data_IF_690114612427
#
_entry.id   IF_690114612427
#
_cell.length_a   1.000
_cell.length_b   1.000
_cell.length_c   1.000
_cell.angle_alpha   90.00
_cell.angle_beta   90.00
_cell.angle_gamma   90.00
#
_symmetry.space_group_name_H-M   'P 1'
#
loop_
_entity.id
_entity.type
_entity.pdbx_description
1 polymer ?
#
# COMPACT_ATOMS: atom_id res chain seq x y z
N UNK A 1 27.83 -2.03 -4.60
CA UNK A 1 27.75 -2.75 -6.17
C UNK A 1 27.00 -3.84 -5.53
N UNK A 2 26.12 -4.19 -6.78
CA UNK A 2 25.61 -5.24 -6.84
C UNK A 2 26.17 -6.94 -6.66
N UNK A 3 25.88 -7.63 -6.30
CA UNK A 3 26.63 -8.97 -6.03
C UNK A 3 25.76 -9.98 -6.24
N UNK A 4 26.06 -11.13 -7.09
CA UNK A 4 25.39 -12.50 -7.45
C UNK A 4 25.41 -13.08 -6.38
N UNK A 5 24.31 -13.15 -5.34
CA UNK A 5 24.51 -14.52 -4.55
C UNK A 5 23.12 -15.87 -4.76
N UNK A 6 23.86 -17.26 -4.39
CA UNK A 6 23.33 -17.84 -4.42
C UNK A 6 23.08 -18.88 -3.02
N UNK A 7 22.40 -19.71 -3.04
CA UNK A 7 22.20 -20.71 -2.16
C UNK A 7 21.88 -20.10 -0.38
N UNK A 8 21.58 -21.12 0.97
CA UNK A 8 20.67 -21.08 1.65
C UNK A 8 20.27 -19.99 2.46
N UNK A 9 21.25 -18.55 2.36
CA UNK A 9 21.20 -17.17 2.78
C UNK A 9 20.08 -16.50 1.74
N UNK A 10 20.14 -16.74 0.57
CA UNK A 10 19.59 -15.92 -0.43
C UNK A 10 18.20 -16.63 -0.10
N UNK A 11 17.92 -17.81 0.23
CA UNK A 11 16.64 -18.47 0.79
C UNK A 11 15.87 -17.92 1.67
N UNK A 12 17.01 -18.00 2.69
CA UNK A 12 15.98 -17.16 4.06
C UNK A 12 15.73 -15.82 3.75
N UNK A 13 16.88 -15.11 3.26
CA UNK A 13 15.87 -13.65 2.80
C UNK A 13 14.77 -13.80 1.64
N UNK A 14 14.93 -14.34 1.17
CA UNK A 14 13.74 -14.71 0.23
C UNK A 14 12.31 -14.71 1.20
N UNK A 15 12.12 -15.05 1.89
CA UNK A 15 11.22 -15.68 2.73
C UNK A 15 10.52 -14.07 3.10
N UNK A 16 11.47 -13.02 2.91
CA UNK A 16 11.42 -11.69 3.69
C UNK A 16 10.67 -10.79 2.50
N UNK A 17 9.50 -10.23 2.09
CA UNK A 17 9.88 -9.39 0.98
C UNK A 17 11.10 -8.56 0.83
N UNK A 18 11.50 -8.33 -0.37
CA UNK A 18 12.32 -7.17 -0.47
C UNK A 18 13.95 -7.90 0.47
N UNK A 19 13.46 -8.05 1.12
CA UNK A 19 14.90 -8.74 1.62
C UNK A 19 16.48 -9.30 0.83
N UNK A 20 15.34 -10.68 0.08
CA UNK A 20 16.42 -10.94 -0.78
C UNK A 20 16.97 -9.97 -1.61
N UNK A 21 16.48 -9.12 -2.30
CA UNK A 21 17.04 -8.04 -3.26
C UNK A 21 17.99 -7.14 -2.67
N UNK A 22 17.66 -6.57 -1.27
CA UNK A 22 19.16 -5.99 -0.61
C UNK A 22 20.03 -6.51 0.01
N UNK A 23 19.97 -8.38 0.21
CA UNK A 23 20.95 -9.38 0.11
C UNK A 23 22.39 -9.21 -1.15
N UNK A 24 21.37 -9.32 -2.31
CA UNK A 24 22.12 -8.96 -3.73
C UNK A 24 22.79 -7.61 -4.17
N UNK A 25 21.95 -6.83 -2.85
CA UNK A 25 22.30 -5.43 -3.28
C UNK A 25 21.96 -4.33 -4.31
N UNK A 26 20.49 -4.58 -4.75
CA UNK A 26 19.19 -4.08 -5.73
C UNK A 26 18.67 -3.17 -4.04
N UNK A 27 19.26 -2.53 -3.69
CA UNK A 27 18.89 -1.47 -2.54
C UNK A 27 17.37 -0.78 -2.69
N UNK A 28 16.87 -0.22 -3.88
CA UNK A 28 16.04 0.42 -4.34
C UNK A 28 14.88 -0.45 -4.82
N UNK A 29 15.14 -1.65 -5.32
CA UNK A 29 13.89 -2.77 -5.35
C UNK A 29 13.97 -2.72 -4.34
N UNK A 30 14.62 -3.70 -3.68
CA UNK A 30 14.14 -4.09 -2.01
C UNK A 30 13.41 -3.67 -0.92
N UNK A 31 14.44 -2.33 -0.61
CA UNK A 31 13.54 -0.97 0.06
C UNK A 31 11.82 -1.02 -0.82
N UNK A 32 11.71 -0.68 -1.77
CA UNK A 32 10.09 -0.50 -2.24
C UNK A 32 9.44 -1.60 -2.22
N UNK A 33 10.21 -2.83 -2.06
CA UNK A 33 9.35 -3.87 -2.28
C UNK A 33 8.89 -4.43 -0.91
N UNK A 34 10.08 -4.07 0.01
CA UNK A 34 9.42 -4.17 1.86
C UNK A 34 8.11 -2.32 2.10
N UNK A 35 8.57 -1.78 1.20
CA UNK A 35 7.98 -0.40 1.97
C UNK A 35 5.93 -0.80 1.11
N UNK A 36 5.75 -1.28 0.08
CA UNK A 36 4.58 -1.65 -0.35
C UNK A 36 4.19 -2.65 0.62
N UNK A 37 4.77 -4.03 0.58
CA UNK A 37 4.55 -5.17 1.82
C UNK A 37 3.78 -4.81 3.02
N UNK A 38 4.69 -3.94 3.69
CA UNK A 38 4.54 -3.59 4.93
C UNK A 38 3.41 -1.97 4.98
N UNK A 39 3.51 -1.70 4.14
CA UNK A 39 2.67 -0.89 3.85
C UNK A 39 0.74 -0.82 3.74
N UNK A 40 1.07 -1.66 2.59
CA UNK A 40 -0.16 -2.69 2.74
C UNK A 40 -0.99 -2.97 3.79
N UNK A 41 -0.24 -3.49 4.71
CA UNK A 41 -0.29 -4.13 6.00
C UNK A 41 -0.91 -3.53 7.12
N UNK A 42 -0.01 -2.30 7.13
CA UNK A 42 -0.31 -0.83 8.07
C UNK A 42 -1.60 -0.32 7.45
N UNK A 43 -1.92 0.08 6.36
CA UNK A 43 -2.94 0.50 5.99
C UNK A 43 -4.25 -0.01 5.84
N UNK A 44 -4.73 -1.62 5.97
CA UNK A 44 -5.16 -2.49 5.78
C UNK A 44 -5.74 -2.19 7.50
N UNK A 45 -4.48 -2.26 8.68
CA UNK A 45 -4.97 -2.43 10.13
C UNK A 45 -5.14 -1.19 10.54
N UNK A 46 -4.98 -0.19 9.74
CA UNK A 46 -5.15 1.45 10.42
C UNK A 46 -6.83 1.21 9.69
N UNK A 47 -6.91 1.20 8.57
CA UNK A 47 -8.32 1.27 7.72
C UNK A 47 -9.55 -0.03 8.25
N UNK A 48 -8.83 -0.74 8.67
CA UNK A 48 -9.82 -2.14 8.95
C UNK A 48 -10.38 -2.96 7.52
N UNK A 49 -9.48 -3.01 6.54
CA UNK A 49 -10.14 -3.21 5.46
C UNK A 49 -9.40 -4.20 4.80
N UNK A 50 -9.73 -5.34 5.71
CA UNK A 50 -9.20 -6.46 5.39
C UNK A 50 -9.37 -6.91 3.81
N UNK A 51 -9.54 -6.95 2.87
CA UNK A 51 -9.60 -7.44 2.01
C UNK A 51 -8.05 -7.34 0.92
N UNK A 52 -7.32 -5.29 1.91
CA UNK A 52 -6.72 -5.28 1.47
C UNK A 52 -5.52 -6.40 1.25
N UNK A 53 -5.70 -7.28 2.50
CA UNK A 53 -4.13 -8.34 2.46
C UNK A 53 -4.43 -9.50 1.68
N UNK A 54 -5.31 -9.52 0.63
CA UNK A 54 -5.04 -10.23 -0.56
C UNK A 54 -4.01 -9.75 -1.12
N UNK A 55 -3.69 -8.36 -1.28
CA UNK A 55 -1.84 -8.29 -2.19
C UNK A 55 -1.56 -8.65 -1.55
N UNK A 56 -0.96 -9.47 -0.01
CA UNK A 56 0.09 -9.60 0.76
C UNK A 56 0.66 -11.19 -0.04
N UNK A 57 -0.51 -12.14 0.14
CA UNK A 57 0.72 -13.26 -0.76
C UNK A 57 1.20 -13.45 -2.49
N UNK A 58 -0.04 -12.58 -3.08
CA UNK A 58 0.69 -11.75 -4.47
C UNK A 58 2.32 -11.08 -3.90
N UNK A 59 2.32 -10.14 -3.57
CA UNK A 59 3.44 -9.84 -3.09
C UNK A 59 4.49 -10.45 -2.71
N UNK A 60 4.58 -10.90 -2.05
CA UNK A 60 5.44 -12.22 -1.26
C UNK A 60 5.81 -12.97 -2.08
N UNK A 61 5.01 -13.72 -3.50
CA UNK A 61 5.37 -14.26 -4.14
C UNK A 61 6.48 -13.69 -5.24
N UNK A 62 5.91 -12.40 -5.31
CA UNK A 62 6.38 -11.59 -6.81
C UNK A 62 8.03 -11.24 -6.28
N UNK A 63 8.27 -10.80 -4.98
CA UNK A 63 9.68 -10.60 -4.61
C UNK A 63 9.95 -12.00 -4.23
N UNK A 64 9.64 -13.39 -3.74
CA UNK A 64 10.23 -14.65 -3.56
C UNK A 64 10.88 -14.90 -5.15
N UNK A 65 10.49 -14.76 -5.60
CA UNK A 65 10.39 -15.13 -7.28
C UNK A 65 11.66 -14.12 -8.10
N UNK A 66 11.54 -13.18 -7.71
CA UNK A 66 12.24 -12.34 -8.20
C UNK A 66 13.62 -12.43 -8.02
N UNK A 67 13.83 -12.71 -6.76
CA UNK A 67 15.02 -12.37 -6.20
C UNK A 67 15.61 -14.01 -6.86
N UNK A 68 14.89 -15.17 -7.29
CA UNK A 68 15.65 -16.36 -7.21
C UNK A 68 15.51 -16.56 -8.93
N UNK A 69 14.57 -15.52 -9.57
CA UNK A 69 15.51 -15.00 -11.14
C UNK A 69 16.60 -14.10 -11.19
N UNK A 70 16.77 -13.10 -10.33
CA UNK A 70 18.05 -12.43 -10.39
C UNK A 70 19.02 -13.34 -10.15
N UNK A 71 19.29 -14.63 -9.10
CA UNK A 71 20.07 -15.92 -8.56
C UNK A 71 20.39 -16.73 -10.20
N UNK A 72 19.28 -16.88 -11.06
CA UNK A 72 19.50 -17.80 -11.97
C UNK A 72 20.16 -17.12 -13.55
N UNK A 73 20.13 -15.96 -13.15
CA UNK A 73 20.83 -15.52 -14.41
C UNK A 73 21.95 -15.35 -14.62
N UNK A 74 22.78 -15.16 -15.44
CA UNK A 74 24.33 -15.29 -15.74
C UNK A 74 25.02 -14.09 -15.01
N UNK A 75 25.95 -14.18 -15.33
CA UNK A 75 27.07 -12.91 -14.46
C UNK A 75 26.65 -11.74 -15.29
N UNK A 76 26.60 -12.04 -16.82
CA UNK A 76 26.75 -10.60 -17.44
C UNK A 76 25.53 -9.89 -17.25
N UNK A 77 24.29 -10.84 -17.78
CA UNK A 77 22.82 -10.32 -17.57
C UNK A 77 22.53 -9.57 -16.06
N UNK A 78 22.94 -10.38 -14.83
CA UNK A 78 22.92 -9.90 -13.38
C UNK A 78 23.72 -8.79 -13.56
N UNK A 79 25.01 -8.14 -13.64
CA UNK A 79 25.63 -6.96 -14.18
C UNK A 79 24.99 -5.99 -14.88
N UNK A 80 24.66 -6.12 -16.17
CA UNK A 80 23.62 -5.45 -17.29
C UNK A 80 22.46 -4.52 -15.84
N UNK A 81 21.37 -5.59 -15.09
CA UNK A 81 20.42 -4.88 -14.48
C UNK A 81 20.81 -3.64 -13.21
N UNK A 82 20.26 -2.87 -13.58
CA UNK A 82 19.96 -1.41 -13.27
C UNK A 82 19.25 -1.21 -11.51
N UNK A 83 19.56 -1.09 -10.64
CA UNK A 83 18.72 -1.20 -9.68
C UNK A 83 17.53 0.04 -9.19
N UNK A 84 16.81 -0.18 -9.31
CA UNK A 84 15.04 0.41 -10.25
C UNK A 84 14.46 0.08 -9.10
N UNK A 85 13.32 1.25 -8.89
CA UNK A 85 12.18 0.94 -7.69
C UNK A 85 11.23 0.01 -8.16
N UNK A 86 10.69 -0.81 -7.50
CA UNK A 86 9.21 -1.58 -7.85
C UNK A 86 8.85 -0.29 -8.78
N UNK A 87 7.94 -1.02 -9.66
CA UNK A 87 6.89 0.01 -10.70
C UNK A 87 7.45 1.11 -10.96
N UNK A 88 8.89 1.49 -10.99
CA UNK A 88 9.25 2.70 -11.64
C UNK A 88 9.29 4.20 -10.37
N UNK A 89 8.82 3.55 -9.46
CA UNK A 89 8.19 4.69 -8.44
C UNK A 89 9.73 5.82 -8.59
N UNK A 90 10.85 5.42 -9.14
CA UNK A 90 11.59 6.46 -9.38
C UNK A 90 11.10 7.71 -10.21
N UNK A 91 10.00 7.30 -11.35
CA UNK A 91 9.29 8.44 -12.14
C UNK A 91 8.18 9.07 -10.89
N UNK A 92 7.36 8.28 -10.42
CA UNK A 92 6.90 9.27 -9.10
C UNK A 92 7.75 10.05 -8.27
N UNK A 93 8.78 9.14 -7.73
CA UNK A 93 9.94 10.31 -6.88
C UNK A 93 10.65 11.30 -7.52
N UNK A 94 10.65 11.20 -8.86
CA UNK A 94 10.86 12.88 -9.17
C UNK A 94 10.05 13.51 -9.83
N UNK A 95 8.72 13.70 -9.86
CA UNK A 95 7.79 14.71 -9.72
C UNK A 95 7.11 14.36 -8.62
N UNK A 96 7.48 14.45 -7.20
CA UNK A 96 6.48 14.35 -6.34
C UNK A 96 5.88 15.60 -6.06
N UNK A 97 5.76 16.96 -6.56
CA UNK A 97 4.78 18.19 -6.52
C UNK A 97 4.12 17.84 -7.38
N UNK A 98 3.82 17.22 -8.79
CA UNK A 98 3.15 16.90 -9.47
C UNK A 98 2.16 15.88 -9.06
N UNK A 99 2.99 14.54 -8.54
CA UNK A 99 2.21 13.50 -8.14
C UNK A 99 1.50 13.78 -7.17
N UNK A 100 2.08 14.35 -6.14
CA UNK A 100 1.18 15.00 -4.85
C UNK A 100 0.09 15.80 -5.22
N UNK A 101 0.03 16.86 -6.13
CA UNK A 101 -0.73 17.48 -6.52
C UNK A 101 -1.80 16.92 -7.61
N UNK A 102 -1.61 15.75 -8.17
CA UNK A 102 -2.37 14.79 -8.66
C UNK A 102 -3.57 14.20 -7.87
N UNK A 103 -2.84 13.50 -6.66
CA UNK A 103 -3.33 12.56 -5.87
C UNK A 103 -3.61 13.45 -4.66
N UNK A 104 -3.43 14.30 -4.35
CA UNK A 104 -3.86 15.49 -2.66
C UNK A 104 -4.87 15.09 -2.60
N UNK A 105 -6.03 15.15 -2.98
CA UNK A 105 -7.39 14.80 -2.41
C UNK A 105 -7.48 13.30 -2.41
N UNK A 106 -6.89 12.70 -2.67
CA UNK A 106 -6.98 11.13 -2.25
C UNK A 106 -6.10 10.64 -1.24
N UNK A 107 -5.06 11.40 -1.15
CA UNK A 107 -4.44 11.62 -0.16
C UNK A 107 -4.56 12.46 1.49
N UNK A 108 -5.17 13.36 1.24
CA UNK A 108 -6.06 13.79 2.41
C UNK A 108 -7.30 13.37 2.64
N UNK A 109 -7.73 12.33 1.65
CA UNK A 109 -9.18 11.62 2.61
C UNK A 109 -8.70 10.58 3.20
N UNK A 110 -7.57 9.76 2.76
CA UNK A 110 -7.12 8.67 3.35
C UNK A 110 -6.56 9.07 4.95
N UNK A 111 -5.56 10.21 4.89
CA UNK A 111 -4.99 10.70 6.04
C UNK A 111 -6.76 11.03 6.83
N UNK A 112 -7.20 11.98 6.54
CA UNK A 112 -8.72 12.30 7.12
C UNK A 112 -9.65 10.72 7.75
N UNK A 113 -9.24 10.03 7.28
CA UNK A 113 -10.07 8.92 7.37
C UNK A 113 -9.08 7.68 8.24
N UNK A 114 -8.02 7.83 8.10
CA UNK A 114 -6.85 7.66 9.34
C UNK A 114 -7.41 7.91 10.96
N UNK A 115 -6.85 9.61 10.49
CA UNK A 115 -7.24 10.15 11.79
C UNK A 115 -8.72 9.64 12.32
N UNK A 116 -9.38 10.18 12.05
CA UNK A 116 -10.84 9.92 12.64
C UNK A 116 -10.99 8.51 12.91
N UNK A 117 -10.50 7.45 12.45
CA UNK A 117 -10.72 5.86 13.23
C UNK A 117 -9.60 5.89 13.99
N UNK A 118 -8.37 6.12 14.29
CA UNK A 118 -7.89 6.19 15.31
C UNK A 118 -8.24 7.26 16.71
N UNK A 119 -9.01 8.41 16.21
CA UNK A 119 -9.78 9.20 17.16
C UNK A 119 -10.88 8.38 17.62
N UNK A 120 -11.74 7.75 16.77
CA UNK A 120 -12.82 6.95 17.37
C UNK A 120 -11.92 5.40 18.24
N UNK A 121 -10.98 4.93 18.53
CA UNK A 121 -10.64 4.12 19.59
C UNK A 121 -10.31 4.67 20.50
N UNK A 122 -9.74 5.75 20.35
CA UNK A 122 -9.11 6.65 21.97
C UNK A 122 -10.56 7.26 22.44
N UNK A 123 -11.46 7.50 21.88
CA UNK A 123 -12.60 8.20 22.55
C UNK A 123 -13.63 7.32 23.03
N UNK A 124 -13.69 5.72 22.38
CA UNK A 124 -14.43 4.31 22.76
C UNK A 124 -13.70 4.61 23.98
N UNK A 125 -12.12 4.02 24.16
CA UNK A 125 -11.38 3.30 24.79
C UNK A 125 -11.66 3.57 26.61
N UNK A 126 -11.97 5.32 26.24
CA UNK A 126 -11.90 6.22 27.23
C UNK A 126 -14.06 5.84 27.80
N UNK A 127 -14.81 6.11 26.73
CA UNK A 127 -15.74 5.91 27.03
C UNK A 127 -16.02 4.73 28.04
N UNK A 128 -15.21 3.85 27.55
CA UNK A 128 -15.65 2.18 27.94
C UNK A 128 -15.10 2.19 29.53
N UNK A 129 -14.16 3.10 30.16
CA UNK A 129 -13.63 3.39 31.28
C UNK A 129 -14.44 3.18 32.37
N UNK A 130 -15.62 4.04 31.67
CA UNK A 130 -16.86 4.58 32.68
C UNK A 130 -18.04 3.48 32.80
N UNK A 131 -18.07 2.69 31.72
CA UNK A 131 -19.35 2.14 31.93
C UNK A 131 -19.32 0.77 32.50
N UNK A 132 -20.55 0.18 32.37
CA UNK A 132 -20.87 -1.49 33.60
C UNK A 132 -20.13 -2.40 32.11
N UNK A 133 -19.81 -3.38 32.22
CA UNK A 133 -19.32 -4.72 31.38
C UNK A 133 -20.49 -4.75 30.45
N UNK A 134 -22.36 -4.75 31.03
CA UNK A 134 -23.34 -5.29 30.28
C UNK A 134 -23.31 -4.45 28.99
N UNK A 135 -23.10 -3.09 29.03
CA UNK A 135 -23.55 -1.72 28.16
C UNK A 135 -22.87 -2.23 27.32
N UNK A 136 -21.15 -2.40 27.39
CA UNK A 136 -19.73 -2.41 27.12
C UNK A 136 -19.80 -3.38 25.94
N UNK A 137 -20.34 -4.87 26.20
CA UNK A 137 -20.91 -5.70 25.06
C UNK A 137 -21.91 -5.23 24.40
N UNK A 138 -22.78 -4.50 24.31
CA UNK A 138 -23.35 -4.13 23.92
C UNK A 138 -23.10 -3.17 22.42
N UNK A 139 -22.38 -2.58 23.18
CA UNK A 139 -21.78 -0.78 22.81
C UNK A 139 -20.67 -1.65 21.33
N UNK A 140 -19.53 -2.43 21.92
CA UNK A 140 -18.68 -2.99 20.83
C UNK A 140 -19.50 -3.80 19.78
N UNK A 141 -20.45 -4.19 20.11
CA UNK A 141 -21.11 -4.79 18.75
C UNK A 141 -21.46 -3.73 17.40
N UNK A 142 -21.98 -2.75 18.01
CA UNK A 142 -21.98 -1.65 17.12
C UNK A 142 -20.69 -0.35 16.80
N UNK A 143 -20.05 -0.11 17.78
CA UNK A 143 -19.20 1.10 17.26
C UNK A 143 -17.61 0.36 16.65
N UNK A 144 -17.43 -0.66 16.75
CA UNK A 144 -16.59 -1.40 15.74
C UNK A 144 -16.81 -1.47 14.27
N UNK A 145 -18.03 -1.38 14.17
CA UNK A 145 -18.68 -0.81 12.69
C UNK A 145 -18.64 0.17 12.48
N UNK A 146 -18.79 1.17 12.92
CA UNK A 146 -19.00 2.69 12.47
C UNK A 146 -17.89 3.69 11.90
N UNK A 147 -16.37 3.59 12.10
CA UNK A 147 -15.70 3.91 11.19
C UNK A 147 -15.52 3.05 9.85
N UNK A 148 -15.62 2.06 9.93
CA UNK A 148 -15.32 0.67 8.89
C UNK A 148 -16.33 1.14 7.73
N UNK A 149 -17.49 1.95 8.27
CA UNK A 149 -18.91 2.38 7.81
C UNK A 149 -18.34 3.64 6.94
N UNK A 150 -18.08 4.68 7.73
CA UNK A 150 -17.57 5.96 7.47
C UNK A 150 -16.56 5.93 6.22
N UNK A 151 -15.52 5.06 6.78
CA UNK A 151 -14.30 4.53 5.54
C UNK A 151 -14.79 3.99 4.11
N UNK A 152 -16.22 3.19 4.45
CA UNK A 152 -16.43 2.32 3.28
C UNK A 152 -17.00 3.23 2.48
N UNK A 153 -18.32 4.37 2.74
CA UNK A 153 -18.90 4.73 2.14
C UNK A 153 -18.26 5.94 1.88
N UNK A 154 -17.12 6.61 1.96
CA UNK A 154 -15.82 7.48 1.04
C UNK A 154 -14.76 6.76 0.31
N UNK A 155 -15.09 5.95 0.52
CA UNK A 155 -14.28 4.66 -0.88
C UNK A 155 -15.19 5.12 -2.14
N UNK A 156 -16.77 4.72 -1.37
CA UNK A 156 -17.17 4.43 -2.26
C UNK A 156 -17.64 5.86 -3.19
N UNK A 157 -17.91 7.05 -2.43
CA UNK A 157 -17.99 8.28 -2.91
C UNK A 157 -16.62 9.02 -4.12
N UNK A 158 -15.36 8.40 -3.60
CA UNK A 158 -14.45 8.36 -4.06
C UNK A 158 -13.92 7.78 -5.65
N UNK A 159 -14.81 6.70 -5.27
CA UNK A 159 -15.07 6.34 -6.46
C UNK A 159 -15.89 6.48 -7.91
N UNK A 160 -16.90 6.86 -6.88
CA UNK A 160 -18.02 7.96 -7.90
C UNK A 160 -17.81 9.10 -8.41
N UNK A 161 -16.41 9.77 -7.78
CA UNK A 161 -16.15 10.60 -8.47
C UNK A 161 -15.36 10.69 -9.10
N UNK A 162 -14.05 9.64 -8.94
CA UNK A 162 -13.29 9.84 -10.09
C UNK A 162 -13.70 8.91 -11.29
N UNK A 163 -14.91 8.14 -11.12
CA UNK A 163 -15.55 7.89 -12.83
C UNK A 163 -15.93 9.17 -13.07
N UNK A 164 -17.12 10.03 -12.58
CA UNK A 164 -17.63 11.21 -13.01
C UNK A 164 -16.11 12.27 -14.08
N UNK A 165 -15.44 12.00 -13.07
CA UNK A 165 -14.31 13.25 -13.35
C UNK A 165 -13.47 12.54 -14.98
N UNK A 166 -13.37 11.55 -14.97
CA UNK A 166 -13.14 10.88 -16.25
C UNK A 166 -14.04 11.09 -17.46
N UNK A 167 -15.32 10.76 -16.98
CA UNK A 167 -16.90 11.13 -18.31
C UNK A 167 -16.67 12.82 -18.34
N UNK A 168 -16.44 13.34 -17.94
CA UNK A 168 -16.40 14.96 -18.04
C UNK A 168 -15.07 15.25 -18.82
N UNK A 169 -14.09 14.66 -18.59
CA UNK A 169 -13.20 14.59 -19.71
C UNK A 169 -12.73 14.41 -21.00
N UNK A 170 -13.39 13.02 -20.69
CA UNK A 170 -14.05 12.47 -22.17
C UNK A 170 -14.99 13.30 -22.87
N UNK A 171 -15.87 13.64 -22.29
CA UNK A 171 -16.66 14.61 -23.11
C UNK A 171 -16.31 16.23 -23.55
N UNK A 172 -15.25 16.90 -22.96
CA UNK A 172 -14.75 18.04 -23.01
C UNK A 172 -14.39 18.11 -24.39
N UNK A 173 -13.08 16.55 -24.33
CA UNK A 173 -12.15 16.56 -25.32
C UNK A 173 -13.46 15.88 -26.92
N UNK A 174 -14.32 15.30 -26.61
CA UNK A 174 -15.38 15.22 -27.63
C UNK A 174 -15.80 16.33 -28.43
N UNK A 175 -16.06 17.30 -27.44
CA UNK A 175 -16.85 18.60 -27.61
C UNK A 175 -15.93 19.70 -28.37
N UNK A 176 -14.63 19.50 -28.13
CA UNK A 176 -13.20 20.37 -28.72
C UNK A 176 -12.93 19.68 -30.34
N UNK A 177 -13.25 18.35 -30.52
CA UNK A 177 -13.38 17.92 -32.05
C UNK A 177 -14.11 18.00 -32.96
N UNK A 178 -15.34 19.05 -32.64
CA UNK A 178 -16.38 19.46 -33.13
C UNK A 178 -16.75 20.86 -33.80
#
# INVERSE_FOLDING_TARGET
MTKQKRGFWLFIFSLIPGAGELYMGFRRQGISIMGVFWGIIALSSTLNIGILMLAIPVLWFYSFFNVHNLASLSEEEFYSLEDTYLFHLDEILRDKEGFLRKYQGFVSLVLILMGASMLWNIMRSIFYSFMPAFIIDILNGISNYLPKTIIAVGLVALGVYLVMGKKKELDMEDDDIF
#
